data_IF_273198015170
#
_entry.id   IF_273198015170
#
_cell.length_a   1.000
_cell.length_b   1.000
_cell.length_c   1.000
_cell.angle_alpha   90.00
_cell.angle_beta   90.00
_cell.angle_gamma   90.00
#
_symmetry.space_group_name_H-M   'P 1'
#
loop_
_entity.id
_entity.type
_entity.pdbx_description
1 polymer ?
#
# COMPACT_ATOMS: atom_id res chain seq x y z
N UNK A 1 -11.00 19.86 -12.71
CA UNK A 1 -10.51 18.75 -13.21
C UNK A 1 -10.38 17.80 -11.90
N UNK A 2 -11.33 17.28 -11.56
CA UNK A 2 -10.92 16.11 -10.06
C UNK A 2 -9.13 15.36 -9.94
N UNK A 3 -8.87 15.80 -8.86
CA UNK A 3 -7.52 15.47 -8.22
C UNK A 3 -7.82 13.49 -8.93
N UNK A 4 -6.40 13.08 -9.58
CA UNK A 4 -6.45 11.49 -9.15
C UNK A 4 -6.60 11.51 -7.67
N UNK A 5 -7.25 10.27 -7.23
CA UNK A 5 -7.46 9.42 -6.03
C UNK A 5 -6.42 8.29 -5.99
N UNK A 6 -5.34 7.95 -4.99
CA UNK A 6 -4.66 7.25 -5.02
C UNK A 6 -5.26 5.61 -4.69
N UNK A 7 -4.79 4.78 -6.07
CA UNK A 7 -5.19 3.54 -6.01
C UNK A 7 -6.41 3.06 -7.50
N UNK A 8 -7.36 4.27 -7.40
CA UNK A 8 -8.42 4.58 -7.99
C UNK A 8 -8.11 4.96 -8.95
N UNK A 9 -7.12 5.95 -9.50
CA UNK A 9 -6.58 6.46 -10.50
C UNK A 9 -5.44 5.62 -11.05
N UNK A 10 -5.57 5.14 -12.83
CA UNK A 10 -4.56 4.39 -12.93
C UNK A 10 -3.36 5.52 -13.87
N UNK A 11 -1.93 4.65 -13.19
CA UNK A 11 -0.91 5.20 -14.04
C UNK A 11 -0.01 4.93 -12.87
N UNK A 12 1.36 6.24 -12.59
CA UNK A 12 2.78 5.69 -12.21
C UNK A 12 2.25 6.59 -10.90
N UNK A 13 2.63 6.31 -9.96
CA UNK A 13 2.87 6.81 -8.25
C UNK A 13 4.18 6.36 -7.75
N UNK A 14 4.40 7.51 -7.25
CA UNK A 14 6.06 6.97 -6.25
C UNK A 14 5.56 7.72 -4.97
N UNK A 15 6.72 7.26 -3.89
CA UNK A 15 6.59 7.22 -2.92
C UNK A 15 8.06 7.10 -2.33
N UNK A 16 8.02 7.63 -1.12
CA UNK A 16 8.99 7.30 0.01
C UNK A 16 8.65 7.79 1.74
N UNK A 17 9.75 7.15 1.96
CA UNK A 17 9.38 7.27 3.70
C UNK A 17 10.38 6.27 3.85
N UNK A 18 9.69 5.67 5.89
CA UNK A 18 10.52 5.27 6.46
C UNK A 18 10.28 3.97 6.98
N UNK A 19 10.60 3.21 7.25
CA UNK A 19 10.38 1.95 8.25
C UNK A 19 11.02 1.25 9.52
N UNK A 20 10.16 1.41 10.69
CA UNK A 20 11.00 1.23 11.61
C UNK A 20 10.56 -0.34 12.20
N UNK A 21 10.93 -1.11 12.86
CA UNK A 21 10.75 -2.32 13.59
C UNK A 21 10.46 -1.62 14.97
N UNK A 22 9.75 -1.86 15.76
CA UNK A 22 9.28 -1.95 17.26
C UNK A 22 10.40 -2.42 18.26
N UNK A 23 11.43 -3.17 17.78
CA UNK A 23 11.96 -3.59 18.33
C UNK A 23 13.92 -3.23 18.39
N UNK A 24 13.76 -1.85 17.78
CA UNK A 24 14.86 -1.16 17.45
C UNK A 24 14.24 0.52 17.30
N UNK A 25 15.03 1.51 17.81
CA UNK A 25 15.00 2.93 17.21
C UNK A 25 15.66 3.31 15.47
N UNK A 26 16.15 2.22 15.05
CA UNK A 26 16.65 2.55 13.32
C UNK A 26 15.73 2.50 12.75
N UNK A 27 15.32 3.19 11.70
CA UNK A 27 14.68 3.08 10.16
C UNK A 27 15.22 2.99 9.10
N UNK A 28 14.59 1.92 8.54
CA UNK A 28 15.05 1.78 6.74
C UNK A 28 14.80 3.22 6.06
N UNK A 29 15.28 4.25 5.40
CA UNK A 29 14.80 4.65 4.02
C UNK A 29 13.78 3.85 3.07
N UNK A 30 13.11 4.20 2.32
CA UNK A 30 12.43 3.17 1.34
C UNK A 30 12.33 4.17 0.36
N UNK A 31 12.03 3.41 -0.95
CA UNK A 31 11.54 4.37 -1.95
C UNK A 31 10.37 3.07 -2.70
N UNK A 32 9.14 4.05 -2.98
CA UNK A 32 7.77 3.03 -3.57
C UNK A 32 7.43 3.75 -4.98
N UNK A 33 7.08 2.51 -5.86
CA UNK A 33 6.63 2.73 -7.61
C UNK A 33 5.40 2.12 -7.03
N UNK A 34 4.57 2.60 -7.90
CA UNK A 34 2.80 1.73 -8.25
C UNK A 34 2.70 2.05 -9.34
N UNK A 35 2.32 1.09 -10.29
CA UNK A 35 1.66 1.13 -11.53
C UNK A 35 0.43 0.64 -12.04
N UNK A 36 -0.43 1.33 -11.54
CA UNK A 36 -1.84 1.46 -11.63
C UNK A 36 -2.45 1.00 -12.97
N UNK A 37 -3.47 -0.69 -13.45
CA UNK A 37 -4.04 -0.44 -14.51
C UNK A 37 -5.39 -0.54 -14.09
N UNK A 38 -6.45 0.01 -14.49
CA UNK A 38 -7.65 -0.28 -14.46
C UNK A 38 -7.65 -1.39 -15.84
N UNK A 39 -8.11 -2.45 -15.33
CA UNK A 39 -8.53 -3.61 -15.85
C UNK A 39 -9.93 -3.96 -16.37
N UNK A 40 -10.70 -3.37 -16.01
CA UNK A 40 -12.31 -3.61 -15.99
C UNK A 40 -12.94 -2.53 -15.37
N UNK A 41 -13.98 -2.04 -15.24
CA UNK A 41 -15.04 -1.08 -14.91
C UNK A 41 -14.74 -1.74 -13.20
N UNK A 42 -14.63 -2.58 -12.56
CA UNK A 42 -14.61 -3.66 -11.68
C UNK A 42 -13.36 -4.23 -11.30
N UNK A 43 -12.49 -3.87 -12.02
CA UNK A 43 -11.04 -4.58 -11.75
C UNK A 43 -9.89 -3.56 -11.61
N UNK A 44 -9.07 -2.95 -10.72
CA UNK A 44 -7.97 -2.26 -10.59
C UNK A 44 -6.84 -3.70 -10.35
N UNK A 45 -5.72 -3.73 -11.27
CA UNK A 45 -4.38 -4.47 -11.07
C UNK A 45 -3.37 -3.55 -10.33
N UNK A 46 -2.29 -3.61 -9.39
CA UNK A 46 -1.55 -2.70 -9.19
C UNK A 46 -0.37 -3.23 -8.84
N UNK A 47 1.10 -3.33 -9.24
CA UNK A 47 2.22 -3.41 -9.14
C UNK A 47 3.14 -2.74 -8.45
N UNK A 48 3.55 -2.90 -7.13
CA UNK A 48 4.30 -2.10 -6.41
C UNK A 48 5.86 -2.69 -6.33
N UNK A 49 6.63 -1.98 -6.45
CA UNK A 49 8.05 -2.14 -6.50
C UNK A 49 8.74 -1.28 -5.32
N UNK A 50 8.73 -1.84 -4.06
CA UNK A 50 9.83 -1.23 -3.07
C UNK A 50 11.12 -1.48 -2.91
N UNK A 51 12.03 -0.21 -2.94
CA UNK A 51 13.31 -0.30 -2.91
C UNK A 51 14.02 0.20 -1.53
N UNK A 52 14.82 -0.64 -0.54
CA UNK A 52 15.23 0.03 1.10
C UNK A 52 16.68 0.48 0.82
N UNK A 53 17.12 1.20 1.22
CA UNK A 53 18.52 1.76 1.43
C UNK A 53 19.41 1.36 2.43
N UNK A 54 20.54 0.63 1.65
CA UNK A 54 21.10 -0.67 1.79
C UNK A 54 20.77 -1.85 1.94
N UNK A 55 19.57 -2.71 1.00
CA UNK A 55 19.09 -3.35 0.85
C UNK A 55 19.16 -3.54 -0.50
N UNK A 56 19.96 -4.86 -1.29
CA UNK A 56 19.76 -4.89 -3.06
C UNK A 56 18.37 -5.34 -3.36
N UNK A 57 18.00 -6.17 -2.59
CA UNK A 57 16.87 -6.58 -2.87
C UNK A 57 15.72 -5.65 -2.79
N UNK A 58 14.91 -6.01 -4.26
CA UNK A 58 13.56 -5.36 -4.43
C UNK A 58 12.37 -5.96 -3.61
N UNK A 59 11.29 -5.33 -3.07
CA UNK A 59 10.51 -6.31 -2.87
C UNK A 59 9.41 -5.76 -3.87
N UNK A 60 8.75 -6.76 -4.65
CA UNK A 60 7.57 -6.59 -5.36
C UNK A 60 6.00 -7.28 -4.98
N UNK A 61 5.13 -6.74 -4.74
CA UNK A 61 3.62 -6.76 -4.68
C UNK A 61 3.09 -6.73 -5.98
N UNK A 62 2.33 -7.08 -5.80
CA UNK A 62 1.09 -7.87 -7.02
C UNK A 62 -0.29 -7.48 -6.07
N UNK A 63 -0.93 -6.31 -5.99
CA UNK A 63 -2.08 -6.26 -6.07
C UNK A 63 -3.02 -6.33 -6.98
N UNK A 64 -4.26 -6.73 -6.13
CA UNK A 64 -5.65 -6.57 -7.12
C UNK A 64 -7.04 -6.33 -6.42
N UNK A 65 -7.54 -5.43 -6.59
CA UNK A 65 -8.87 -4.59 -6.08
C UNK A 65 -10.17 -5.06 -6.90
N UNK A 66 -11.26 -5.36 -6.51
CA UNK A 66 -12.46 -6.04 -6.50
C UNK A 66 -13.61 -5.91 -6.01
N UNK A 67 -14.66 -5.86 -6.60
CA UNK A 67 -16.05 -5.37 -5.61
C UNK A 67 -16.05 -3.77 -5.03
N UNK A 68 -15.73 -3.24 -5.88
CA UNK A 68 -15.39 -1.84 -5.68
C UNK A 68 -16.59 -1.03 -5.70
N UNK A 69 -17.21 -0.94 -4.04
CA UNK A 69 -18.13 -0.63 -3.76
C UNK A 69 -17.79 1.14 -3.69
N UNK A 70 -19.11 2.15 -3.15
CA UNK A 70 -18.91 3.70 -2.87
C UNK A 70 -18.00 3.84 -1.58
N UNK A 71 -18.28 2.59 -0.55
CA UNK A 71 -17.48 2.31 0.64
C UNK A 71 -16.62 1.67 1.31
N UNK A 72 -16.44 0.69 0.36
CA UNK A 72 -15.72 -0.72 0.41
C UNK A 72 -15.28 -1.35 -0.92
N UNK A 73 -14.23 -2.14 -0.30
CA UNK A 73 -13.85 -2.94 -1.38
C UNK A 73 -12.62 -3.83 -1.27
N UNK A 74 -12.67 -5.32 -2.09
CA UNK A 74 -11.85 -6.27 -1.75
C UNK A 74 -10.39 -5.92 -2.38
N UNK A 75 -9.60 -6.53 -1.44
CA UNK A 75 -8.15 -6.41 -1.47
C UNK A 75 -7.44 -7.71 -1.61
N UNK A 76 -6.42 -7.96 -3.01
CA UNK A 76 -5.41 -9.46 -2.61
C UNK A 76 -3.94 -8.55 -2.97
N UNK A 77 -3.49 -9.03 -1.89
CA UNK A 77 -1.68 -9.35 -1.96
C UNK A 77 -1.02 -10.48 -2.56
N UNK A 78 0.09 -10.08 -3.43
CA UNK A 78 0.86 -11.55 -3.81
C UNK A 78 1.92 -11.13 -4.05
N UNK A 79 2.97 -11.94 -3.01
CA UNK A 79 4.63 -11.68 -2.94
C UNK A 79 5.34 -13.18 -2.68
N UNK A 80 6.26 -12.60 -3.28
CA UNK A 80 7.21 -14.20 -2.71
C UNK A 80 7.91 -14.03 -1.36
N UNK A 81 7.40 -13.45 -0.27
CA UNK A 81 7.58 -13.61 1.20
C UNK A 81 6.71 -14.01 1.60
N UNK A 82 4.78 -13.67 1.53
CA UNK A 82 3.87 -13.96 2.17
C UNK A 82 3.00 -14.86 1.65
N UNK A 83 3.09 -15.14 0.47
CA UNK A 83 2.32 -16.07 -0.70
C UNK A 83 1.45 -15.02 -1.20
N UNK A 84 -0.42 -15.27 -1.05
CA UNK A 84 -1.15 -14.65 -1.86
C UNK A 84 -2.36 -14.52 -0.75
N UNK A 85 -2.58 -13.22 0.16
CA UNK A 85 -3.57 -13.22 1.06
C UNK A 85 -4.33 -12.18 0.57
N UNK A 86 -6.05 -12.18 1.54
CA UNK A 86 -6.86 -11.25 0.78
C UNK A 86 -7.22 -10.54 1.85
N UNK A 87 -7.49 -9.30 2.22
CA UNK A 87 -7.74 -8.51 2.83
C UNK A 87 -9.00 -7.64 2.53
N UNK A 88 -9.57 -6.67 3.66
CA UNK A 88 -10.86 -5.72 3.16
C UNK A 88 -10.30 -4.05 3.04
N UNK A 89 -10.78 -3.33 2.35
CA UNK A 89 -10.81 -1.82 1.65
C UNK A 89 -11.78 -1.10 2.59
N UNK A 90 -11.89 0.31 2.58
CA UNK A 90 -12.70 1.16 2.68
C UNK A 90 -12.02 2.42 2.30
N UNK A 91 -12.89 2.64 1.03
CA UNK A 91 -12.93 4.07 0.54
C UNK A 91 -13.63 5.46 0.73
N UNK A 92 -13.26 6.37 1.36
CA UNK A 92 -13.71 7.71 1.92
C UNK A 92 -13.33 8.83 1.03
N UNK A 93 -13.82 9.84 0.98
CA UNK A 93 -13.66 11.33 0.77
C UNK A 93 -12.21 11.36 0.49
N UNK A 94 -11.49 11.30 1.31
CA UNK A 94 -10.14 11.30 1.53
C UNK A 94 -9.16 10.39 2.30
N UNK A 95 -9.62 9.63 2.07
CA UNK A 95 -8.87 7.98 2.61
C UNK A 95 -9.43 6.94 1.86
N UNK A 96 -8.13 6.14 1.57
CA UNK A 96 -8.18 5.24 1.48
C UNK A 96 -7.12 3.95 2.19
N UNK A 97 -8.32 2.78 2.53
CA UNK A 97 -7.38 2.18 3.51
C UNK A 97 -7.96 0.51 3.26
N UNK A 98 -6.96 -0.05 3.59
CA UNK A 98 -7.40 -1.54 3.70
C UNK A 98 -6.61 -2.49 4.76
N UNK A 99 -6.96 -3.83 5.61
CA UNK A 99 -6.73 -4.36 6.51
C UNK A 99 -6.61 -6.11 5.77
N UNK A 100 -5.34 -6.96 6.41
CA UNK A 100 -5.39 -8.07 6.28
C UNK A 100 -5.60 -8.88 7.13
N UNK A 101 -6.48 -9.36 7.82
CA UNK A 101 -6.99 -10.52 9.56
C UNK A 101 -7.16 -11.49 9.01
N UNK A 102 -6.42 -12.43 10.12
CA UNK A 102 -6.92 -14.00 10.53
C UNK A 102 -6.10 -14.66 9.31
N UNK A 103 -5.40 -14.17 9.06
CA UNK A 103 -4.07 -15.11 8.45
C UNK A 103 -2.03 -14.95 9.68
N UNK A 104 -2.45 -16.36 9.63
CA UNK A 104 -1.53 -16.41 10.63
C UNK A 104 0.25 -16.39 10.77
N UNK A 105 0.10 -15.60 9.29
CA UNK A 105 1.68 -15.55 9.23
C UNK A 105 1.73 -13.92 8.96
N UNK A 106 0.38 -12.86 8.53
CA UNK A 106 0.33 -11.70 8.61
C UNK A 106 -0.52 -10.94 8.95
N UNK A 107 -0.75 -10.07 9.46
CA UNK A 107 -1.78 -9.44 10.15
C UNK A 107 -1.69 -8.04 9.30
N UNK A 108 -2.25 -6.76 9.25
CA UNK A 108 -1.24 -5.65 9.32
C UNK A 108 -2.75 -5.09 8.47
N UNK A 109 -2.30 -3.24 8.45
CA UNK A 109 -3.12 -2.40 7.71
C UNK A 109 -2.02 -1.42 6.96
N UNK A 110 -2.40 -0.49 6.07
CA UNK A 110 -2.45 0.54 5.04
C UNK A 110 -3.29 1.19 5.53
N UNK A 111 -3.17 2.66 5.78
CA UNK A 111 -4.30 3.81 5.30
C UNK A 111 -3.37 4.92 4.79
N UNK A 112 -3.72 5.31 3.73
CA UNK A 112 -3.33 6.48 2.64
C UNK A 112 -4.37 7.81 2.82
N UNK A 113 -4.03 8.87 3.91
CA UNK A 113 -4.45 9.99 3.92
C UNK A 113 -4.13 11.10 2.81
N UNK A 114 -5.43 11.54 2.40
CA UNK A 114 -5.20 12.70 1.45
C UNK A 114 -4.56 14.04 1.72
N UNK A 115 -3.51 14.50 1.46
CA UNK A 115 -2.97 15.77 1.88
C UNK A 115 -3.55 16.92 1.22
N UNK A 116 -3.58 18.33 1.63
CA UNK A 116 -3.75 19.50 1.32
C UNK A 116 -2.74 19.88 -0.11
N UNK A 117 -2.53 19.65 -0.63
CA UNK A 117 -1.35 18.82 -1.85
C UNK A 117 -1.66 18.37 -2.92
N UNK A 118 -2.73 17.36 -2.74
CA UNK A 118 -3.10 16.19 -3.39
C UNK A 118 -2.05 15.07 -3.30
N UNK A 119 -1.44 14.95 -2.55
CA UNK A 119 -0.67 13.67 -2.53
C UNK A 119 -1.40 13.29 -0.79
N UNK A 120 -0.79 12.04 -0.90
CA UNK A 120 -1.12 10.90 0.29
C UNK A 120 0.07 10.43 1.25
N UNK A 121 -0.74 10.44 2.56
CA UNK A 121 0.38 10.52 3.49
C UNK A 121 -0.24 8.69 3.63
N UNK A 122 1.09 7.84 4.07
CA UNK A 122 0.60 6.33 4.17
C UNK A 122 1.46 6.10 5.57
N UNK A 123 0.47 5.51 6.09
CA UNK A 123 0.52 5.01 7.25
C UNK A 123 0.13 3.20 7.42
N UNK A 124 1.35 2.55 7.92
CA UNK A 124 0.95 0.73 7.39
C UNK A 124 1.59 0.39 9.23
N UNK A 125 0.97 -0.40 9.39
CA UNK A 125 1.21 -1.83 10.19
C UNK A 125 1.86 -3.00 9.89
N UNK A 126 2.44 -3.67 9.99
CA UNK A 126 2.58 -5.13 10.10
C UNK A 126 2.92 -6.02 11.14
N UNK A 127 2.21 -6.94 11.38
CA UNK A 127 2.70 -7.54 12.44
C UNK A 127 3.02 -9.27 12.16
N UNK A 128 4.21 -9.36 12.61
CA UNK A 128 4.48 -11.17 12.65
C UNK A 128 4.13 -11.95 13.54
N UNK A 129 4.06 -13.17 13.60
CA UNK A 129 3.62 -14.14 14.76
C UNK A 129 4.76 -14.26 15.94
N UNK A 130 6.19 -13.91 15.48
CA UNK A 130 6.99 -13.23 16.87
C UNK A 130 6.76 -11.58 17.62
N UNK A 131 5.97 -11.67 17.36
CA UNK A 131 5.26 -9.71 17.89
C UNK A 131 6.12 -8.66 17.58
N UNK A 132 7.23 -8.85 16.78
CA UNK A 132 7.58 -7.61 15.65
C UNK A 132 6.62 -7.30 15.15
N UNK A 133 6.76 -6.18 15.24
CA UNK A 133 5.79 -4.89 14.23
C UNK A 133 6.75 -4.23 13.09
N UNK A 134 6.04 -3.36 12.13
CA UNK A 134 6.80 -3.29 11.05
C UNK A 134 5.82 -1.91 10.89
N UNK A 135 6.54 -1.05 11.13
CA UNK A 135 5.90 0.85 11.20
C UNK A 135 6.23 1.35 9.55
N UNK A 136 5.47 1.36 8.67
CA UNK A 136 5.98 2.24 7.39
C UNK A 136 5.26 3.77 7.89
N UNK A 137 5.79 4.89 7.36
CA UNK A 137 5.33 6.15 7.14
C UNK A 137 6.09 6.50 6.15
N UNK A 138 5.00 6.96 5.29
CA UNK A 138 6.09 8.05 3.68
C UNK A 138 5.19 9.04 3.16
N UNK A 139 5.19 8.98 1.95
CA UNK A 139 4.38 10.50 1.14
C UNK A 139 4.27 9.23 -0.09
N UNK A 140 2.74 9.68 -0.90
CA UNK A 140 2.98 9.03 -2.31
C UNK A 140 1.92 10.24 -2.74
N UNK A 141 2.99 10.17 -4.03
CA UNK A 141 2.37 11.45 -5.04
C UNK A 141 2.14 10.72 -6.37
N UNK A 142 0.82 11.16 -7.20
CA UNK A 142 0.92 10.89 -8.76
C UNK A 142 2.32 11.54 -9.47
N UNK A 143 3.07 10.88 -10.23
CA UNK A 143 3.99 11.46 -11.09
C UNK A 143 3.62 12.23 -12.70
N UNK A 144 2.23 11.75 -12.32
CA UNK A 144 2.04 12.10 -13.96
C UNK A 144 2.10 11.10 -14.94
N UNK A 145 1.04 11.01 -16.35
CA UNK A 145 1.49 10.44 -17.57
C UNK A 145 2.86 10.76 -18.10
#
# INVERSE_FOLDING_TARGET
MTQPEFIFSPGLWLGEGKITFSASHEFIKFYTRWQIVQESSELIRAVQVVEMQGIDEQVINTFMFKDIQPHAFTVSLENSIVGQITGTGLRQENTVAWEFRGQRAFEGFEVYERQENGDYFLHAEYGSPDEFRTIIEGLVWNKGA
#
